data_IF_781829000658
#
_entry.id   IF_781829000658
#
_cell.length_a   1.000
_cell.length_b   1.000
_cell.length_c   1.000
_cell.angle_alpha   90.00
_cell.angle_beta   90.00
_cell.angle_gamma   90.00
#
_symmetry.space_group_name_H-M   'P 1'
#
loop_
_entity.id
_entity.type
_entity.pdbx_description
1 polymer ?
#
# COMPACT_ATOMS: atom_id res chain seq x y z
N UNK A 1 16.06 -27.86 -13.12
CA UNK A 1 15.20 -26.79 -12.63
C UNK A 1 15.21 -25.61 -12.01
N UNK A 2 15.39 -26.77 -10.57
CA UNK A 2 15.34 -25.02 -9.31
C UNK A 2 16.71 -23.92 -9.66
N UNK A 3 17.91 -24.47 -9.92
CA UNK A 3 19.10 -23.87 -9.89
C UNK A 3 19.15 -22.73 -10.89
N UNK A 4 18.09 -22.49 -11.91
CA UNK A 4 18.12 -21.06 -12.60
C UNK A 4 16.54 -20.51 -11.69
N UNK A 5 15.79 -20.79 -11.19
CA UNK A 5 15.05 -19.87 -10.53
C UNK A 5 15.66 -18.84 -8.90
N UNK A 6 16.61 -19.50 -8.85
CA UNK A 6 17.69 -18.64 -7.05
C UNK A 6 17.59 -17.12 -7.91
N UNK A 7 18.18 -16.25 -9.29
CA UNK A 7 18.55 -15.70 -9.50
C UNK A 7 17.18 -14.62 -9.48
N UNK A 8 16.04 -15.13 -9.76
CA UNK A 8 14.65 -14.13 -9.66
C UNK A 8 14.06 -14.36 -8.66
N UNK A 9 14.66 -15.53 -7.26
CA UNK A 9 13.81 -14.84 -6.15
C UNK A 9 15.04 -13.87 -5.20
N UNK A 10 16.64 -13.89 -5.52
CA UNK A 10 17.22 -12.84 -5.09
C UNK A 10 16.70 -11.75 -5.73
N UNK A 11 16.40 -11.52 -6.63
CA UNK A 11 15.96 -10.24 -7.03
C UNK A 11 14.99 -9.19 -6.99
N UNK A 12 14.00 -10.28 -6.14
CA UNK A 12 12.80 -10.28 -5.33
C UNK A 12 13.18 -9.63 -4.21
N UNK A 13 14.08 -10.20 -3.59
CA UNK A 13 14.44 -9.46 -2.67
C UNK A 13 15.33 -8.83 -2.11
N UNK A 14 16.08 -8.56 -3.18
CA UNK A 14 16.95 -7.26 -3.44
C UNK A 14 16.27 -5.90 -3.90
N UNK A 15 15.20 -5.94 -4.87
CA UNK A 15 14.61 -5.00 -4.64
C UNK A 15 13.37 -4.66 -3.56
N UNK A 16 12.96 -5.50 -2.96
CA UNK A 16 12.41 -5.50 -1.42
C UNK A 16 13.76 -4.84 -0.27
N UNK A 17 14.55 -5.48 -0.05
CA UNK A 17 15.31 -4.22 0.73
C UNK A 17 15.92 -3.11 0.09
N UNK A 18 15.75 -2.67 -1.10
CA UNK A 18 16.23 -1.58 -2.11
C UNK A 18 14.90 -0.40 -1.36
N UNK A 19 14.24 -1.07 -1.62
CA UNK A 19 12.35 0.34 -1.25
C UNK A 19 12.67 0.07 0.39
N UNK A 20 13.17 -0.64 1.53
CA UNK A 20 13.06 -0.60 2.59
C UNK A 20 14.44 0.28 2.91
N UNK A 21 15.48 0.15 2.51
CA UNK A 21 16.44 1.15 2.47
C UNK A 21 16.32 2.62 1.79
N UNK A 22 15.70 2.86 0.98
CA UNK A 22 15.37 4.14 0.35
C UNK A 22 14.25 4.95 1.22
N UNK A 23 13.35 3.96 2.44
CA UNK A 23 12.25 4.26 2.77
C UNK A 23 12.98 4.17 4.36
N UNK A 24 14.07 4.22 5.02
CA UNK A 24 15.02 3.55 6.05
C UNK A 24 14.55 4.87 7.23
N UNK A 25 13.96 6.37 7.12
CA UNK A 25 13.53 6.76 8.16
C UNK A 25 12.17 6.10 8.58
N UNK A 26 11.10 5.19 7.89
CA UNK A 26 10.57 4.48 8.65
C UNK A 26 11.00 3.39 9.66
N UNK A 27 11.58 2.79 9.69
CA UNK A 27 12.29 2.39 10.90
C UNK A 27 12.68 2.66 11.76
N UNK A 28 12.61 4.20 11.66
CA UNK A 28 13.50 5.43 12.72
C UNK A 28 12.08 5.58 13.58
N UNK A 29 10.49 5.22 12.87
CA UNK A 29 9.37 5.57 13.43
C UNK A 29 9.12 7.16 13.09
N UNK A 30 9.81 7.48 12.46
CA UNK A 30 9.17 8.66 11.22
C UNK A 30 8.21 8.99 10.54
N UNK A 31 7.11 9.61 10.89
CA UNK A 31 5.82 9.34 9.88
C UNK A 31 6.06 11.14 9.00
N UNK A 32 5.59 10.57 7.75
CA UNK A 32 4.97 11.84 7.03
C UNK A 32 3.96 12.65 7.57
N UNK A 33 3.51 13.78 8.14
CA UNK A 33 2.54 14.18 8.28
C UNK A 33 1.45 15.01 6.92
N UNK A 34 0.96 14.03 6.51
CA UNK A 34 0.19 14.29 5.41
C UNK A 34 -1.51 15.26 5.79
N UNK A 35 -1.91 16.13 5.33
CA UNK A 35 -3.09 16.62 5.25
C UNK A 35 -4.00 15.78 4.71
N UNK A 36 -3.93 15.31 3.78
CA UNK A 36 -5.32 14.43 3.65
C UNK A 36 -5.74 13.28 4.40
N UNK A 37 -4.15 12.35 5.37
CA UNK A 37 -4.18 11.65 6.33
C UNK A 37 -5.14 12.11 7.79
N UNK A 38 -4.86 13.57 7.81
CA UNK A 38 -5.82 14.72 9.11
C UNK A 38 -6.78 14.70 9.10
N UNK A 39 -7.42 15.05 7.52
CA UNK A 39 -8.77 15.10 7.29
C UNK A 39 -9.13 14.28 7.11
N UNK A 40 -8.88 13.01 6.90
CA UNK A 40 -8.99 11.16 7.33
C UNK A 40 -9.42 11.14 8.03
N UNK A 41 -8.72 11.01 9.12
CA UNK A 41 -9.15 10.89 10.96
C UNK A 41 -10.26 12.38 11.07
N UNK A 42 -10.35 13.39 10.84
CA UNK A 42 -11.55 14.04 11.07
C UNK A 42 -12.79 13.65 10.60
N UNK A 43 -13.02 13.44 9.29
CA UNK A 43 -14.07 12.30 8.66
C UNK A 43 -14.65 11.11 9.24
N UNK A 44 -13.65 10.12 9.46
CA UNK A 44 -14.38 9.40 10.22
C UNK A 44 -14.51 8.97 11.80
N UNK A 45 -14.33 9.95 12.37
CA UNK A 45 -14.33 10.40 13.98
C UNK A 45 -16.05 9.74 14.03
N UNK A 46 -16.47 10.51 13.44
CA UNK A 46 -18.10 10.39 13.66
C UNK A 46 -18.92 9.10 13.50
N UNK A 47 -18.01 8.29 12.38
CA UNK A 47 -18.26 6.99 12.50
C UNK A 47 -17.93 5.77 13.36
N UNK A 48 -16.35 6.55 13.86
CA UNK A 48 -15.94 5.12 14.76
C UNK A 48 -16.45 5.60 15.95
N UNK A 49 -17.16 7.04 16.85
CA UNK A 49 -17.63 6.92 17.40
C UNK A 49 -19.14 6.61 17.70
N UNK A 50 -19.91 6.17 16.47
CA UNK A 50 -21.27 5.39 16.41
C UNK A 50 -21.07 4.19 16.40
N UNK A 51 -19.95 3.80 16.14
CA UNK A 51 -19.53 2.43 16.10
C UNK A 51 -19.18 2.34 17.76
N UNK A 52 -18.43 2.90 18.51
CA UNK A 52 -17.97 2.76 19.80
C UNK A 52 -19.19 2.33 20.47
N UNK A 53 -20.48 3.16 20.76
CA UNK A 53 -21.72 3.59 20.96
C UNK A 53 -23.10 2.22 20.75
N UNK A 54 -23.16 2.70 19.97
CA UNK A 54 -23.92 1.35 19.18
C UNK A 54 -23.94 0.14 18.93
N UNK A 55 -22.62 0.23 18.73
CA UNK A 55 -22.11 -1.61 17.73
C UNK A 55 -22.79 -1.99 17.01
N UNK A 56 -23.42 -0.86 16.02
CA UNK A 56 -23.69 -0.44 14.76
C UNK A 56 -22.71 0.16 13.46
N UNK A 57 -22.59 -0.18 12.49
CA UNK A 57 -22.45 0.81 10.97
C UNK A 57 -23.29 1.53 10.78
N UNK A 58 -22.58 2.97 10.93
CA UNK A 58 -23.67 3.69 10.17
C UNK A 58 -23.27 4.54 8.65
N UNK A 59 -24.31 4.51 7.94
CA UNK A 59 -23.82 4.27 6.46
C UNK A 59 -24.27 5.97 6.11
N UNK A 60 -24.14 6.81 7.21
CA UNK A 60 -24.36 8.36 6.70
C UNK A 60 -23.65 8.89 8.08
N UNK A 61 -23.00 9.67 7.60
CA UNK A 61 -21.78 10.42 8.32
C UNK A 61 -22.02 11.80 7.83
N UNK A 62 -22.56 12.81 9.14
CA UNK A 62 -22.85 14.35 9.08
C UNK A 62 -21.98 15.49 9.18
N UNK A 63 -20.61 14.62 9.43
CA UNK A 63 -19.33 15.67 10.28
C UNK A 63 -18.96 15.80 8.56
N UNK A 64 -18.90 15.14 7.36
CA UNK A 64 -18.68 15.57 6.25
C UNK A 64 -18.97 16.46 4.80
N UNK A 65 -18.70 17.40 4.84
CA UNK A 65 -19.52 18.18 3.79
C UNK A 65 -20.89 18.35 3.93
N UNK A 66 -21.34 18.07 5.20
CA UNK A 66 -23.02 18.63 5.65
C UNK A 66 -23.78 17.19 5.07
N UNK A 67 -22.92 15.83 5.26
CA UNK A 67 -23.36 14.59 5.11
C UNK A 67 -23.26 13.77 3.73
N UNK A 68 -22.79 12.96 4.06
CA UNK A 68 -22.16 12.05 2.84
C UNK A 68 -21.93 10.31 3.27
N UNK A 69 -22.57 9.36 2.02
CA UNK A 69 -22.47 8.09 2.55
C UNK A 69 -20.93 7.52 3.07
N UNK A 70 -21.04 6.50 4.41
CA UNK A 70 -19.68 6.34 4.79
C UNK A 70 -18.89 5.24 3.97
N UNK A 71 -20.08 4.75 3.04
CA UNK A 71 -18.99 4.03 2.28
C UNK A 71 -17.69 4.88 1.38
N UNK A 72 -17.18 5.36 1.16
CA UNK A 72 -16.30 6.00 1.03
C UNK A 72 -15.58 6.63 1.75
N UNK A 73 -15.62 6.70 2.86
CA UNK A 73 -14.57 6.56 4.60
C UNK A 73 -14.18 5.62 5.20
N UNK A 74 -15.02 5.08 5.60
CA UNK A 74 -14.71 3.90 6.56
C UNK A 74 -16.38 2.92 6.85
N UNK A 75 -16.82 1.54 6.04
CA UNK A 75 -17.18 1.44 6.40
C UNK A 75 -17.04 -0.30 6.65
N UNK A 76 -16.80 -1.36 7.63
CA UNK A 76 -16.67 -2.43 7.38
C UNK A 76 -18.11 -3.25 6.59
N UNK A 77 -17.58 -4.69 6.00
CA UNK A 77 -18.81 -4.99 5.57
C UNK A 77 -18.00 -6.42 6.67
N UNK A 78 -19.16 -7.48 6.54
CA UNK A 78 -19.48 -8.43 7.29
C UNK A 78 -18.65 -9.78 6.81
N UNK A 79 -18.81 -9.29 5.31
CA UNK A 79 -17.82 -10.55 4.33
C UNK A 79 -16.71 -9.93 3.72
N UNK A 80 -15.94 -9.52 3.97
CA UNK A 80 -14.42 -8.85 3.38
C UNK A 80 -13.44 -9.50 3.46
N UNK A 81 -13.77 -10.39 2.50
CA UNK A 81 -12.50 -11.68 1.87
C UNK A 81 -11.09 -10.74 1.14
N UNK A 82 -11.48 -9.50 0.71
CA UNK A 82 -10.62 -8.92 -0.06
C UNK A 82 -9.36 -8.03 0.63
N UNK A 83 -10.44 -7.37 1.85
CA UNK A 83 -9.63 -6.91 2.63
C UNK A 83 -8.37 -7.19 3.69
N UNK A 84 -9.24 -8.63 3.93
CA UNK A 84 -8.00 -10.12 4.50
C UNK A 84 -6.76 -10.90 3.99
N UNK A 85 -7.17 -10.99 2.88
CA UNK A 85 -6.07 -10.80 1.38
C UNK A 85 -4.89 -10.01 1.02
N UNK A 86 -5.93 -8.44 1.23
CA UNK A 86 -4.80 -7.30 1.09
C UNK A 86 -3.93 -7.07 2.17
N UNK A 87 -4.67 -7.64 3.16
CA UNK A 87 -3.36 -7.51 4.74
C UNK A 87 -2.55 -8.04 4.64
N UNK A 88 -3.01 -10.15 4.01
CA UNK A 88 -1.87 -10.30 3.86
C UNK A 88 -0.53 -10.21 3.00
N UNK A 89 -0.96 -9.67 1.82
CA UNK A 89 -0.04 -9.21 0.69
C UNK A 89 0.95 -7.98 1.21
N UNK A 90 0.40 -7.65 2.15
CA UNK A 90 0.95 -6.07 2.69
C UNK A 90 1.15 -6.27 3.60
N UNK A 91 2.73 -6.70 3.74
CA UNK A 91 3.01 -7.27 5.30
C UNK A 91 4.26 -5.88 5.54
N UNK A 92 4.41 -5.16 4.83
CA UNK A 92 5.66 -3.92 4.98
C UNK A 92 5.02 -3.04 5.68
N UNK A 93 5.71 -2.01 6.97
CA UNK A 93 5.37 -0.94 6.69
C UNK A 93 4.98 0.39 6.13
N UNK A 94 3.75 0.56 6.50
CA UNK A 94 4.02 1.67 4.44
C UNK A 94 4.41 3.08 5.01
N UNK A 95 4.89 3.99 4.25
CA UNK A 95 4.67 3.57 2.76
C UNK A 95 5.43 2.71 2.39
N UNK A 96 6.74 1.78 2.69
CA UNK A 96 7.80 0.91 2.17
C UNK A 96 6.74 -0.49 1.59
N UNK A 97 5.61 -1.20 2.20
CA UNK A 97 4.82 -1.09 1.36
C UNK A 97 4.11 -1.04 -0.29
N UNK A 98 3.93 0.11 -0.32
CA UNK A 98 3.60 0.52 -1.56
C UNK A 98 4.94 0.11 -2.77
N UNK A 99 6.03 0.51 -1.91
CA UNK A 99 6.95 0.16 -2.79
C UNK A 99 7.47 -1.42 -3.44
N UNK A 100 7.00 -2.42 -2.67
CA UNK A 100 6.79 -3.72 -2.97
C UNK A 100 5.95 -4.25 -4.24
N UNK A 101 4.92 -3.49 -4.61
CA UNK A 101 4.85 -3.56 -5.89
C UNK A 101 5.26 -3.26 -7.03
N UNK A 102 6.71 -2.79 -6.58
CA UNK A 102 7.76 -3.19 -7.78
C UNK A 102 8.16 -4.36 -8.48
N UNK A 103 7.80 -5.16 -7.29
CA UNK A 103 8.37 -7.02 -7.53
C UNK A 103 7.07 -7.86 -8.24
N UNK A 104 5.87 -6.98 -8.54
CA UNK A 104 4.81 -7.12 -8.91
C UNK A 104 5.17 -6.62 -10.54
N UNK A 105 5.82 -5.08 -10.37
CA UNK A 105 6.53 -5.51 -11.54
C UNK A 105 7.20 -5.57 -12.68
N UNK A 106 8.62 -6.16 -11.63
CA UNK A 106 9.19 -6.87 -12.11
C UNK A 106 8.97 -8.22 -12.58
N UNK A 107 8.14 -8.96 -11.95
CA UNK A 107 7.24 -10.03 -12.84
C UNK A 107 7.04 -10.13 -13.82
N UNK A 108 5.86 -9.31 -13.86
CA UNK A 108 4.97 -8.60 -15.39
C UNK A 108 6.40 -8.38 -16.57
N UNK A 109 7.33 -7.97 -16.28
CA UNK A 109 8.26 -7.14 -17.40
C UNK A 109 8.85 -8.42 -17.73
N UNK A 110 8.90 -10.03 -17.00
CA UNK A 110 9.91 -10.85 -17.08
C UNK A 110 9.11 -11.33 -17.25
N UNK A 111 7.52 -11.14 -17.77
CA UNK A 111 6.80 -12.59 -18.35
C UNK A 111 6.45 -11.81 -19.93
N UNK A 112 7.12 -10.69 -19.72
CA UNK A 112 6.89 -9.59 -21.62
C UNK A 112 8.84 -9.92 -22.10
N UNK A 113 9.46 -9.81 -21.52
CA UNK A 113 10.59 -9.20 -22.18
C UNK A 113 11.63 -10.55 -22.07
N UNK A 114 11.30 -11.60 -21.36
CA UNK A 114 12.00 -13.31 -20.94
C UNK A 114 13.17 -12.70 -20.57
N UNK A 115 13.92 -11.53 -20.76
CA UNK A 115 15.32 -11.20 -20.65
C UNK A 115 15.38 -10.65 -18.93
N UNK A 116 16.11 -11.31 -18.09
CA UNK A 116 16.09 -10.98 -16.75
C UNK A 116 16.47 -9.48 -15.88
N UNK A 117 18.00 -9.06 -17.02
CA UNK A 117 18.40 -7.69 -17.30
C UNK A 117 17.44 -6.41 -17.06
N UNK A 118 16.60 -6.93 -18.22
CA UNK A 118 15.08 -6.01 -19.10
C UNK A 118 14.48 -5.88 -17.78
N UNK A 119 13.55 -6.86 -17.35
CA UNK A 119 12.73 -7.11 -16.50
C UNK A 119 13.18 -6.26 -15.15
N UNK A 120 14.69 -6.33 -14.79
CA UNK A 120 15.19 -5.77 -13.39
C UNK A 120 15.46 -4.83 -13.72
N UNK A 121 15.94 -3.99 -14.69
CA UNK A 121 15.66 -2.39 -14.91
C UNK A 121 14.78 -2.03 -15.16
N UNK A 122 13.33 -2.31 -15.65
CA UNK A 122 12.15 -1.88 -15.94
C UNK A 122 11.08 -1.72 -14.82
N UNK A 123 11.26 -2.76 -13.58
CA UNK A 123 10.97 -2.68 -12.22
C UNK A 123 11.79 -1.64 -11.50
N UNK A 124 13.10 -1.19 -11.39
CA UNK A 124 13.28 -0.06 -10.78
C UNK A 124 12.86 1.07 -11.37
N UNK A 125 13.18 1.35 -12.59
CA UNK A 125 12.99 2.62 -13.05
C UNK A 125 11.49 2.79 -13.10
N UNK A 126 10.16 1.98 -13.15
CA UNK A 126 9.28 1.76 -12.86
C UNK A 126 8.49 2.54 -11.06
N UNK A 127 9.78 1.65 -10.32
CA UNK A 127 9.06 1.86 -8.83
C UNK A 127 10.06 3.40 -8.60
N UNK A 128 10.89 3.63 -9.27
CA UNK A 128 11.62 5.11 -8.82
C UNK A 128 11.38 6.25 -9.82
N UNK A 129 10.18 5.59 -10.58
CA UNK A 129 9.55 7.00 -11.09
C UNK A 129 8.98 8.60 -10.17
N UNK A 130 9.33 9.41 -10.79
CA UNK A 130 8.95 10.31 -10.05
C UNK A 130 7.58 10.94 -9.28
N UNK A 131 6.95 10.14 -10.06
CA UNK A 131 5.10 10.30 -9.73
C UNK A 131 4.86 9.24 -8.29
N UNK A 132 5.58 7.76 -8.30
CA UNK A 132 5.49 7.14 -6.91
C UNK A 132 6.06 7.71 -6.04
N UNK A 133 7.06 8.36 -6.16
CA UNK A 133 7.90 8.79 -5.29
C UNK A 133 6.85 10.04 -4.55
N UNK A 134 6.49 10.92 -5.17
CA UNK A 134 5.36 12.15 -4.66
C UNK A 134 4.22 11.51 -4.27
N UNK A 135 3.58 11.01 -4.46
CA UNK A 135 2.64 10.61 -4.17
C UNK A 135 2.25 9.27 -2.67
N UNK A 136 3.81 9.24 -2.31
CA UNK A 136 3.80 8.46 -1.28
C UNK A 136 4.17 9.21 0.00
N UNK A 137 5.19 10.37 -0.78
CA UNK A 137 5.43 11.41 0.13
C UNK A 137 4.72 11.99 0.90
#
# INVERSE_FOLDING_TARGET
MIKNSIPHFLSVIFLALLSLAFFYPLLSGKVIVQSDIQQFQGMQRQVLEHRADYDEEPYWADNVFGGMPTYQITSIYPYDFIGTLDKLIRFLPRPADYLSCICSVFICCYCISHKFQIAIAGAIAFGFSTYLLIILG
#
